data_IF_258479497427
#
_entry.id   IF_258479497427
#
_cell.length_a   1.000
_cell.length_b   1.000
_cell.length_c   1.000
_cell.angle_alpha   90.00
_cell.angle_beta   90.00
_cell.angle_gamma   90.00
#
_symmetry.space_group_name_H-M   'P 1'
#
loop_
_entity.id
_entity.type
_entity.pdbx_description
1 polymer ?
#
# COMPACT_ATOMS: atom_id res chain seq x y z
N UNK A 1 22.42 -0.89 11.32
CA UNK A 1 21.13 -0.47 11.36
C UNK A 1 19.98 -1.66 11.01
N UNK A 2 18.81 -1.26 11.48
CA UNK A 2 17.60 -2.15 11.20
C UNK A 2 17.78 -2.02 9.37
N UNK A 3 17.13 -3.07 9.11
CA UNK A 3 16.55 -2.97 7.31
C UNK A 3 15.74 -2.80 7.28
N UNK A 4 14.66 -2.72 8.39
CA UNK A 4 13.45 -2.20 8.77
C UNK A 4 13.21 -1.04 9.44
N UNK A 5 12.18 -0.33 8.68
CA UNK A 5 12.20 0.99 9.15
C UNK A 5 10.76 1.43 9.98
N UNK A 6 10.04 0.11 9.56
CA UNK A 6 8.82 -0.37 10.81
C UNK A 6 8.48 -1.90 10.85
N UNK A 7 8.34 -2.02 12.04
CA UNK A 7 8.56 -3.68 12.69
C UNK A 7 7.26 -3.34 13.41
N UNK A 8 6.13 -4.49 13.22
CA UNK A 8 4.98 -5.34 13.86
C UNK A 8 5.24 -6.50 14.55
N UNK A 9 5.10 -6.55 15.39
CA UNK A 9 4.60 -7.67 16.13
C UNK A 9 3.91 -8.25 16.69
N UNK A 10 3.01 -9.26 16.38
CA UNK A 10 1.79 -9.77 16.89
C UNK A 10 0.56 -8.90 17.67
N UNK A 11 0.55 -7.50 16.84
CA UNK A 11 -0.40 -6.23 17.19
C UNK A 11 -1.76 -6.99 16.89
N UNK A 12 -2.32 -6.38 18.16
CA UNK A 12 -3.81 -6.74 18.40
C UNK A 12 -4.59 -5.39 18.77
N UNK A 13 -6.03 -4.91 18.60
CA UNK A 13 -6.68 -3.84 18.49
C UNK A 13 -7.70 -4.51 18.77
N UNK A 14 -8.53 -3.69 19.65
CA UNK A 14 -10.24 -4.05 19.45
C UNK A 14 -11.07 -3.06 20.08
N UNK A 15 -12.02 -3.01 19.41
CA UNK A 15 -13.03 -1.89 19.97
C UNK A 15 -14.28 -2.11 20.05
N UNK A 16 -14.91 -2.04 21.28
CA UNK A 16 -16.16 -2.24 21.78
C UNK A 16 -16.31 -3.95 20.78
N UNK A 17 -15.26 -4.70 21.21
CA UNK A 17 -15.51 -6.02 21.51
C UNK A 17 -15.24 -6.97 19.85
N UNK A 18 -15.26 -5.83 18.77
CA UNK A 18 -14.76 -6.25 17.40
C UNK A 18 -13.41 -6.29 17.31
N UNK A 19 -12.67 -6.97 17.25
CA UNK A 19 -10.87 -7.35 16.51
C UNK A 19 -10.67 -6.33 15.28
N UNK A 20 -10.10 -4.97 15.48
CA UNK A 20 -9.44 -4.59 14.19
C UNK A 20 -8.45 -4.89 13.99
N UNK A 21 -7.81 -5.05 15.01
CA UNK A 21 -6.12 -6.01 14.19
C UNK A 21 -6.20 -7.41 15.15
N UNK A 22 -5.74 -8.39 14.94
CA UNK A 22 -5.90 -9.86 15.55
C UNK A 22 -4.63 -10.55 15.15
N UNK A 23 -3.47 -10.08 15.62
CA UNK A 23 -2.03 -10.56 15.53
C UNK A 23 -1.32 -10.13 14.17
N UNK A 24 -1.54 -9.19 13.97
CA UNK A 24 -0.67 -8.40 12.50
C UNK A 24 0.44 -8.55 12.87
N UNK A 25 1.52 -9.06 12.27
CA UNK A 25 2.93 -9.22 11.78
C UNK A 25 3.50 -8.34 10.69
N UNK A 26 4.02 -7.02 10.93
CA UNK A 26 4.39 -6.25 9.62
C UNK A 26 5.60 -6.24 9.15
N UNK A 27 6.57 -6.19 8.36
CA UNK A 27 7.86 -5.51 8.55
C UNK A 27 7.85 -4.65 7.15
N UNK A 28 8.37 -3.49 7.23
CA UNK A 28 8.59 -2.34 5.86
C UNK A 28 10.08 -1.88 6.21
N UNK A 29 10.70 -2.17 4.32
CA UNK A 29 12.24 -2.33 4.43
C UNK A 29 12.63 -0.81 4.10
N UNK A 30 13.73 -0.36 4.58
CA UNK A 30 14.23 1.12 4.59
C UNK A 30 14.15 1.59 2.88
N UNK A 31 13.79 2.63 2.59
CA UNK A 31 13.95 3.14 1.17
C UNK A 31 13.30 2.86 -0.17
N UNK A 32 11.82 1.55 0.96
CA UNK A 32 11.15 1.42 -0.33
C UNK A 32 9.71 1.75 -0.27
N UNK A 33 9.15 1.69 -1.41
CA UNK A 33 7.95 2.03 -1.31
C UNK A 33 7.11 0.66 -1.02
N UNK A 34 5.98 0.85 -0.51
CA UNK A 34 5.32 0.11 0.71
C UNK A 34 3.97 0.28 0.70
N UNK A 35 3.21 -0.60 -0.06
CA UNK A 35 1.91 -0.79 -0.08
C UNK A 35 0.95 -1.61 0.66
N UNK A 36 0.02 -1.31 1.33
CA UNK A 36 -0.56 -1.66 2.68
C UNK A 36 -2.21 -1.91 2.37
N UNK A 37 -2.12 -3.35 1.99
CA UNK A 37 -3.51 -3.17 0.55
C UNK A 37 -4.35 -3.81 2.11
N UNK A 38 -5.50 -3.48 0.97
CA UNK A 38 -7.21 -4.74 2.15
C UNK A 38 -8.62 -3.54 1.94
N UNK A 39 -9.28 -4.44 1.85
CA UNK A 39 -10.45 -4.17 2.21
C UNK A 39 -10.68 -2.58 2.81
N UNK A 40 -11.87 -2.38 2.78
CA UNK A 40 -12.49 -1.03 3.95
C UNK A 40 -12.74 -2.03 5.56
N UNK A 41 -12.27 -1.97 6.33
CA UNK A 41 -12.19 -2.05 7.51
C UNK A 41 -11.36 -3.48 8.28
N UNK A 42 -10.35 -3.66 6.83
CA UNK A 42 -9.41 -4.90 7.14
C UNK A 42 -8.66 -4.21 8.36
N UNK A 43 -8.25 -3.29 8.79
CA UNK A 43 -7.69 -2.54 9.77
C UNK A 43 -6.14 -1.74 9.45
N UNK A 44 -6.56 -1.63 8.15
CA UNK A 44 -5.34 -0.11 7.77
C UNK A 44 -5.09 0.74 8.73
N UNK A 45 -6.10 1.92 8.55
CA UNK A 45 -6.23 2.92 9.63
C UNK A 45 -5.88 2.52 10.58
N UNK A 46 -6.32 2.08 11.66
CA UNK A 46 -6.31 1.27 13.05
C UNK A 46 -4.54 1.14 12.82
N UNK A 47 -3.57 0.52 12.13
CA UNK A 47 -2.41 0.12 11.81
C UNK A 47 -1.53 1.48 12.12
N UNK A 48 -1.82 2.23 11.22
CA UNK A 48 -1.61 3.32 11.00
C UNK A 48 -1.94 4.65 11.90
N UNK A 49 -2.80 4.53 12.55
CA UNK A 49 -2.86 4.88 13.83
C UNK A 49 -2.08 4.55 15.06
N UNK A 50 -1.94 3.67 14.94
CA UNK A 50 -0.91 2.92 16.09
C UNK A 50 0.45 3.54 15.93
N UNK A 51 0.96 3.32 14.68
CA UNK A 51 1.89 3.37 14.23
C UNK A 51 2.61 4.65 14.74
N UNK A 52 1.42 6.14 14.42
CA UNK A 52 1.56 7.27 14.82
C UNK A 52 1.42 7.89 15.96
N UNK A 53 1.19 6.56 17.59
CA UNK A 53 1.45 7.10 18.37
C UNK A 53 -0.33 7.28 18.79
N UNK A 54 -1.58 7.70 17.74
CA UNK A 54 -2.66 8.36 18.42
C UNK A 54 -3.35 7.07 18.64
N UNK A 55 -3.28 5.56 18.60
CA UNK A 55 -4.08 4.47 19.13
C UNK A 55 -3.10 3.69 20.06
N UNK A 56 -3.64 3.24 21.15
CA UNK A 56 -2.70 2.59 21.64
C UNK A 56 -3.03 0.62 21.75
N UNK A 57 -2.48 0.15 21.37
CA UNK A 57 -2.62 -1.72 20.93
C UNK A 57 -2.96 -2.13 22.07
N UNK A 58 -3.84 -3.31 22.02
CA UNK A 58 -3.88 -4.07 23.67
C UNK A 58 -3.30 -5.02 24.14
N UNK A 59 -2.56 -5.16 22.97
CA UNK A 59 -1.36 -6.25 23.28
C UNK A 59 -0.36 -6.18 21.64
N UNK A 60 0.75 -6.92 21.73
CA UNK A 60 2.40 -6.80 20.52
C UNK A 60 2.72 -5.46 20.47
N UNK A 61 3.68 -5.22 19.67
CA UNK A 61 4.69 -4.81 19.78
C UNK A 61 4.63 -4.23 18.66
N UNK A 62 4.62 -2.59 18.29
CA UNK A 62 5.49 -1.79 17.14
C UNK A 62 6.70 -0.86 17.26
N UNK A 63 7.75 -0.56 16.02
CA UNK A 63 8.49 -0.11 16.08
C UNK A 63 8.84 0.99 15.11
N UNK A 64 9.03 2.02 15.21
CA UNK A 64 9.71 2.55 14.38
C UNK A 64 11.14 3.30 13.86
N UNK A 65 11.76 3.31 13.12
CA UNK A 65 13.19 3.90 13.20
C UNK A 65 13.86 3.13 14.15
N UNK A 66 13.33 1.58 14.67
CA UNK A 66 14.36 0.84 15.59
C UNK A 66 13.85 1.22 17.04
N UNK A 67 12.78 2.26 17.15
CA UNK A 67 12.38 3.08 18.85
C UNK A 67 10.80 2.44 18.48
N UNK A 68 10.72 1.75 19.92
CA UNK A 68 9.50 1.36 20.45
C UNK A 68 8.28 2.80 20.07
N UNK A 69 6.97 2.69 19.67
CA UNK A 69 6.22 3.11 19.14
C UNK A 69 4.84 3.09 20.75
N UNK A 70 4.68 4.23 21.50
CA UNK A 70 3.50 4.35 22.81
C UNK A 70 4.74 4.87 23.80
N UNK A 71 5.95 4.93 23.76
CA UNK A 71 6.81 5.44 25.17
C UNK A 71 6.86 7.10 24.94
N UNK A 72 8.04 7.81 25.70
CA UNK A 72 8.95 8.72 25.66
C UNK A 72 9.42 9.51 24.20
N UNK A 73 9.87 8.02 23.62
CA UNK A 73 10.40 8.46 21.97
C UNK A 73 9.57 8.85 21.36
N UNK A 74 7.83 8.19 21.31
CA UNK A 74 6.90 8.52 19.95
C UNK A 74 6.85 10.14 19.80
N UNK A 75 7.20 11.04 20.54
CA UNK A 75 7.89 12.34 19.94
C UNK A 75 8.85 13.02 18.65
N UNK A 76 9.95 11.69 19.10
CA UNK A 76 11.16 11.87 18.70
C UNK A 76 11.04 11.01 16.84
N UNK A 77 10.11 10.10 17.20
CA UNK A 77 9.70 9.07 15.85
C UNK A 77 8.70 9.84 14.95
N UNK A 78 7.52 10.75 15.89
CA UNK A 78 6.72 11.69 15.01
C UNK A 78 7.27 12.69 14.13
N UNK A 79 8.60 13.13 14.83
CA UNK A 79 9.34 14.31 14.38
C UNK A 79 9.95 14.02 12.60
N UNK A 80 10.05 12.56 12.70
CA UNK A 80 10.96 12.08 11.65
C UNK A 80 10.09 11.47 10.44
N UNK A 81 8.60 11.26 10.50
CA UNK A 81 7.54 10.89 10.01
C UNK A 81 6.75 12.14 9.03
N UNK A 82 6.69 12.26 8.05
CA UNK A 82 5.20 12.62 7.31
C UNK A 82 3.91 12.09 7.12
N UNK A 83 2.84 12.63 7.52
CA UNK A 83 2.04 11.89 8.03
C UNK A 83 0.80 12.60 6.95
N UNK A 84 0.27 12.38 6.41
CA UNK A 84 -0.83 12.33 5.48
C UNK A 84 -2.44 11.30 5.87
N UNK A 85 -3.20 11.88 6.36
CA UNK A 85 -4.54 11.66 6.94
C UNK A 85 -5.80 11.45 5.85
N UNK A 86 -6.21 10.05 5.91
CA UNK A 86 -7.55 10.14 4.95
C UNK A 86 -8.17 11.12 4.97
N UNK A 87 -8.67 11.60 6.47
CA UNK A 87 -9.50 13.09 6.60
C UNK A 87 -8.60 14.21 6.14
N UNK A 88 -8.65 14.39 5.18
CA UNK A 88 -7.54 15.83 4.56
C UNK A 88 -8.41 17.33 4.92
N UNK A 89 -8.68 17.64 6.58
CA UNK A 89 -8.85 18.62 7.59
C UNK A 89 -7.50 19.38 7.63
N UNK A 90 -7.95 20.40 7.05
CA UNK A 90 -6.94 21.83 7.34
C UNK A 90 -7.63 22.64 8.42
N UNK A 91 -7.12 24.06 8.75
CA UNK A 91 -7.34 24.97 9.42
C UNK A 91 -8.42 25.95 8.59
N UNK A 92 -9.25 26.08 8.29
CA UNK A 92 -10.58 26.49 7.06
C UNK A 92 -10.36 27.97 7.13
N UNK A 93 -9.78 28.42 8.14
CA UNK A 93 -9.86 30.06 8.04
C UNK A 93 -8.31 30.52 7.39
N UNK A 94 -7.13 29.76 7.11
CA UNK A 94 -6.17 30.32 6.40
C UNK A 94 -6.18 29.95 5.04
N UNK A 95 -4.77 30.68 5.06
CA UNK A 95 -4.30 30.39 3.23
C UNK A 95 -3.38 29.01 3.11
N UNK A 96 -3.24 29.36 1.66
CA UNK A 96 -2.33 27.70 1.39
C UNK A 96 -0.42 28.96 2.28
N UNK A 97 -0.15 29.90 1.94
CA UNK A 97 0.68 30.33 2.13
C UNK A 97 0.66 30.20 3.80
N UNK A 98 -0.22 30.49 4.49
CA UNK A 98 -0.67 30.86 5.95
C UNK A 98 -0.49 29.32 6.64
N UNK A 99 -0.68 28.25 5.74
CA UNK A 99 -0.42 26.69 7.03
C UNK A 99 0.96 26.22 7.03
N UNK A 100 1.18 26.48 5.48
CA UNK A 100 2.93 26.32 5.18
C UNK A 100 3.78 26.70 6.61
N UNK A 101 3.53 28.30 6.28
CA UNK A 101 4.47 29.38 7.69
C UNK A 101 4.00 28.27 8.56
N UNK A 102 2.80 28.15 9.29
CA UNK A 102 2.44 27.68 10.29
C UNK A 102 2.75 26.44 10.50
N UNK A 103 3.18 25.63 9.54
CA UNK A 103 3.78 24.61 9.80
C UNK A 103 4.97 24.21 10.05
N UNK A 104 5.49 24.82 9.36
CA UNK A 104 7.03 25.04 8.72
C UNK A 104 7.55 25.74 10.62
N UNK A 105 7.13 26.10 11.37
CA UNK A 105 7.16 26.46 12.08
C UNK A 105 7.66 25.52 13.23
N UNK A 106 6.95 24.07 13.14
CA UNK A 106 7.72 22.99 14.31
C UNK A 106 8.26 22.19 13.82
N UNK A 107 9.08 22.16 12.35
CA UNK A 107 9.73 21.18 12.09
C UNK A 107 11.29 21.68 11.70
N UNK A 108 12.35 22.07 12.35
CA UNK A 108 13.46 22.25 12.38
C UNK A 108 14.64 22.03 10.78
N UNK A 109 13.98 21.08 10.32
CA UNK A 109 14.08 20.15 9.13
C UNK A 109 14.06 20.81 7.79
N UNK A 110 12.63 21.80 8.07
CA UNK A 110 12.30 21.88 6.79
C UNK A 110 12.89 22.41 5.61
N UNK A 111 12.16 21.61 4.55
CA UNK A 111 13.25 21.61 3.55
C UNK A 111 12.35 23.36 2.73
N UNK A 112 13.04 23.73 2.49
CA UNK A 112 12.86 25.02 2.10
C UNK A 112 12.64 25.15 0.25
N UNK A 113 13.71 24.54 -0.46
CA UNK A 113 13.62 23.96 -2.11
C UNK A 113 12.66 23.40 -2.01
N UNK A 114 12.06 21.63 -1.65
CA UNK A 114 11.38 21.46 -1.51
C UNK A 114 9.59 22.12 -1.74
N UNK A 115 9.67 23.07 -0.44
CA UNK A 115 8.42 24.01 -1.00
C UNK A 115 8.38 24.33 -2.21
N UNK A 116 9.07 25.21 -2.49
CA UNK A 116 8.91 26.13 -3.69
C UNK A 116 8.79 25.41 -4.71
N UNK A 117 9.28 23.90 -4.78
CA UNK A 117 9.35 22.87 -5.89
C UNK A 117 7.83 22.77 -5.94
N UNK A 118 7.30 21.92 -5.00
CA UNK A 118 6.32 21.53 -4.98
C UNK A 118 4.62 22.52 -4.98
N UNK A 119 5.22 24.39 -4.03
CA UNK A 119 3.82 24.72 -4.69
C UNK A 119 3.66 25.15 -6.66
N UNK A 120 5.20 25.11 -7.37
CA UNK A 120 4.93 25.25 -8.46
C UNK A 120 4.31 24.18 -8.91
N UNK A 121 4.68 22.68 -8.74
CA UNK A 121 4.55 21.46 -9.52
C UNK A 121 3.04 21.38 -9.41
N UNK A 122 2.66 21.23 -8.06
CA UNK A 122 1.24 20.90 -7.79
C UNK A 122 0.28 21.97 -8.28
N UNK A 123 0.90 23.44 -8.55
CA UNK A 123 0.04 24.72 -8.82
C UNK A 123 -1.02 24.79 -8.46
N UNK A 124 -0.18 25.30 -6.60
CA UNK A 124 -0.94 25.65 -5.36
C UNK A 124 -0.59 27.47 -5.62
N UNK A 125 -1.65 27.91 -5.92
CA UNK A 125 -1.63 29.07 -5.76
C UNK A 125 -1.62 29.69 -3.91
N UNK A 126 -0.32 30.76 -3.83
CA UNK A 126 -0.13 30.72 -1.52
C UNK A 126 -1.61 31.18 -1.44
N UNK A 127 -1.83 32.38 -1.81
CA UNK A 127 -2.90 33.38 -1.40
C UNK A 127 -4.44 32.84 -1.68
N UNK A 128 -4.34 31.89 -2.19
CA UNK A 128 -5.73 30.98 -1.98
C UNK A 128 -6.39 30.55 -0.88
N UNK A 129 -7.53 30.23 -0.14
CA UNK A 129 -7.85 30.24 1.31
C UNK A 129 -8.52 28.62 1.08
N UNK A 130 -8.47 28.12 2.20
CA UNK A 130 -8.06 26.63 2.17
C UNK A 130 -9.42 26.12 1.96
N UNK A 131 -10.89 26.73 2.03
CA UNK A 131 -12.35 26.07 1.88
C UNK A 131 -12.46 26.07 0.25
N UNK A 132 -11.56 26.98 -0.45
CA UNK A 132 -11.50 27.04 -1.75
C UNK A 132 -10.78 25.83 -2.74
N UNK A 133 -10.14 25.23 -2.38
CA UNK A 133 -9.14 24.45 -3.00
C UNK A 133 -10.06 23.02 -3.25
N UNK A 134 -9.51 22.77 -4.66
CA UNK A 134 -10.49 21.04 -4.81
C UNK A 134 -10.16 19.99 -4.15
N UNK A 135 -11.00 19.41 -4.02
CA UNK A 135 -9.88 17.80 -3.37
C UNK A 135 -8.53 17.48 -3.50
N UNK A 136 -8.49 17.39 -4.84
CA UNK A 136 -6.84 17.11 -5.20
C UNK A 136 -5.37 18.16 -4.80
N UNK A 137 -6.14 19.33 -5.17
CA UNK A 137 -5.32 20.24 -4.24
C UNK A 137 -5.46 20.11 -2.72
N UNK A 138 -6.15 19.84 -2.09
CA UNK A 138 -6.23 19.88 -0.49
C UNK A 138 -5.07 18.64 -0.57
N UNK A 139 -5.04 17.42 -1.12
CA UNK A 139 -4.17 16.10 -1.26
C UNK A 139 -3.01 16.28 -1.48
N UNK A 140 -2.81 17.54 -2.42
CA UNK A 140 -1.40 17.81 -2.92
C UNK A 140 -0.48 18.86 -1.85
N UNK A 141 -1.41 19.47 -0.84
CA UNK A 141 -1.29 20.37 -0.21
C UNK A 141 -1.08 19.63 1.08
N UNK A 142 -1.55 19.11 1.33
CA UNK A 142 -1.11 17.91 2.47
C UNK A 142 -0.30 16.99 2.11
N UNK A 143 0.82 16.81 1.22
CA UNK A 143 1.63 15.76 0.65
C UNK A 143 2.81 16.91 0.68
N UNK A 144 2.23 18.00 0.60
CA UNK A 144 3.59 18.84 0.33
C UNK A 144 4.28 19.42 1.86
N UNK A 145 3.13 19.58 2.74
CA UNK A 145 3.54 19.85 4.35
C UNK A 145 3.80 18.50 4.84
N UNK A 146 3.52 17.19 4.33
CA UNK A 146 3.99 16.25 4.71
C UNK A 146 5.80 15.84 4.36
N UNK A 147 6.19 15.85 2.83
CA UNK A 147 7.35 16.45 2.60
C UNK A 147 8.42 16.86 2.87
N UNK A 148 8.20 18.19 3.04
CA UNK A 148 8.96 19.43 3.07
C UNK A 148 9.07 19.44 5.02
N UNK A 149 8.77 18.08 5.76
CA UNK A 149 9.05 18.53 7.05
C UNK A 149 10.27 17.85 7.42
N UNK A 150 10.84 17.55 6.14
CA UNK A 150 12.53 16.66 6.17
C UNK A 150 11.84 15.77 7.08
N UNK A 151 11.38 14.95 6.19
CA UNK A 151 10.75 13.19 6.37
C UNK A 151 11.35 12.26 5.99
N UNK A 152 11.97 11.31 6.93
CA UNK A 152 12.58 9.99 6.63
C UNK A 152 11.61 8.92 6.26
N UNK A 153 10.96 9.15 6.57
CA UNK A 153 9.34 8.15 6.42
C UNK A 153 8.49 9.25 6.37
N UNK A 154 7.33 8.53 5.13
CA UNK A 154 5.98 8.87 4.41
C UNK A 154 5.07 7.59 5.03
N UNK A 155 4.07 8.61 5.71
CA UNK A 155 2.97 7.43 6.26
C UNK A 155 1.93 7.74 5.52
N UNK A 156 1.18 7.42 4.74
CA UNK A 156 0.01 7.98 3.69
C UNK A 156 -1.21 7.05 3.91
N UNK A 157 -2.48 7.59 4.77
CA UNK A 157 -3.65 6.98 4.93
C UNK A 157 -4.35 7.47 3.59
N UNK A 158 -4.39 6.59 2.31
CA UNK A 158 -5.47 6.35 1.48
C UNK A 158 -5.19 7.90 0.80
N UNK A 159 -4.01 8.16 0.29
CA UNK A 159 -3.83 9.76 -0.15
C UNK A 159 -4.32 10.04 -1.54
N UNK A 160 -4.67 9.42 -2.22
CA UNK A 160 -5.75 9.07 -3.76
C UNK A 160 -7.14 9.07 -3.77
N UNK A 161 -7.60 8.53 -2.59
CA UNK A 161 -9.05 8.06 -2.11
C UNK A 161 -9.69 9.66 -2.84
N UNK A 162 -10.66 9.16 -3.87
CA UNK A 162 -11.95 10.29 -4.34
C UNK A 162 -11.12 11.24 -4.78
N UNK A 163 -10.16 11.43 -5.43
CA UNK A 163 -9.41 12.19 -6.49
C UNK A 163 -9.75 12.01 -7.88
N UNK A 164 -9.63 12.77 -8.69
CA UNK A 164 -9.76 12.45 -10.48
C UNK A 164 -8.38 11.96 -10.63
N UNK A 165 -8.16 10.69 -11.96
CA UNK A 165 -7.28 10.11 -12.58
C UNK A 165 -5.78 10.58 -12.86
N UNK A 166 -6.47 11.94 -13.34
CA UNK A 166 -4.73 13.45 -13.39
C UNK A 166 -4.35 13.55 -12.25
N UNK A 167 -5.11 13.66 -11.24
CA UNK A 167 -4.52 14.18 -8.97
C UNK A 167 -3.84 12.73 -9.43
N UNK A 168 -4.63 11.85 -9.53
CA UNK A 168 -4.38 10.31 -8.61
C UNK A 168 -2.80 9.81 -9.21
N UNK A 169 -2.74 10.33 -10.50
CA UNK A 169 -1.42 10.15 -11.30
C UNK A 169 0.05 11.15 -10.78
N UNK A 170 -0.52 12.14 -11.21
CA UNK A 170 0.21 13.30 -10.56
C UNK A 170 0.82 12.95 -9.47
N UNK A 171 0.24 12.39 -8.37
CA UNK A 171 0.60 12.27 -7.21
C UNK A 171 1.33 11.29 -6.87
N UNK A 172 1.02 9.98 -7.63
CA UNK A 172 1.62 8.59 -7.92
C UNK A 172 3.21 9.01 -7.97
N UNK A 173 3.39 9.71 -8.93
CA UNK A 173 4.47 10.08 -10.25
C UNK A 173 5.52 10.80 -9.20
N UNK A 174 4.63 11.63 -8.40
CA UNK A 174 5.55 12.81 -7.65
C UNK A 174 6.11 11.47 -5.85
N UNK A 175 5.60 10.39 -5.76
CA UNK A 175 5.97 9.72 -4.73
C UNK A 175 7.03 8.50 -5.02
N UNK A 176 7.30 7.83 -6.65
CA UNK A 176 8.00 7.53 -7.20
C UNK A 176 9.37 8.00 -6.95
N UNK A 177 9.41 9.55 -7.81
CA UNK A 177 10.21 10.78 -7.58
C UNK A 177 10.75 10.75 -6.43
N UNK A 178 10.28 10.90 -5.50
CA UNK A 178 10.59 11.26 -4.14
C UNK A 178 11.76 9.75 -3.29
N UNK A 179 11.00 8.73 -3.40
CA UNK A 179 11.62 7.55 -3.08
C UNK A 179 13.09 7.43 -3.69
N UNK A 180 12.89 7.90 -5.28
CA UNK A 180 14.27 7.37 -5.92
C UNK A 180 15.37 9.03 -5.73
N UNK A 181 15.00 9.71 -5.09
CA UNK A 181 15.72 11.23 -5.09
C UNK A 181 16.41 11.01 -3.86
N UNK A 182 16.20 10.44 -2.70
CA UNK A 182 16.99 10.68 -1.38
C UNK A 182 16.85 9.28 -0.10
N UNK A 183 16.08 7.74 -0.99
CA UNK A 183 16.12 6.75 -0.05
C UNK A 183 14.90 7.04 1.07
N UNK A 184 14.16 7.67 0.82
CA UNK A 184 13.13 8.22 1.68
C UNK A 184 12.39 6.95 1.48
N UNK A 185 11.53 6.14 2.48
CA UNK A 185 10.77 5.22 2.64
C UNK A 185 9.20 6.26 2.95
N UNK A 186 8.38 5.11 1.65
CA UNK A 186 6.94 5.67 1.25
C UNK A 186 6.26 4.32 2.31
N UNK A 187 5.24 4.45 3.23
CA UNK A 187 4.65 3.65 3.59
C UNK A 187 2.91 4.16 3.44
N UNK A 188 2.34 3.39 2.22
CA UNK A 188 0.72 3.70 1.92
C UNK A 188 -0.20 3.28 1.94
N UNK A 189 -1.31 3.35 2.23
CA UNK A 189 -2.52 2.52 2.46
C UNK A 189 -3.16 2.58 1.28
N UNK A 190 -3.55 1.70 0.55
CA UNK A 190 -4.49 1.78 -0.43
C UNK A 190 -5.51 0.47 -0.60
N UNK A 191 -6.93 0.70 -1.25
CA UNK A 191 -7.87 0.14 -1.58
C UNK A 191 -8.15 -0.50 -3.06
N UNK A 192 -7.17 0.51 -3.82
CA UNK A 192 -6.82 0.34 -5.39
C UNK A 192 -5.70 0.27 -5.76
N UNK A 193 -6.00 -1.73 -6.47
CA UNK A 193 -4.85 -2.22 -6.46
C UNK A 193 -4.01 -1.99 -7.70
N UNK A 194 -4.46 -1.32 -8.67
CA UNK A 194 -3.84 -0.77 -9.48
C UNK A 194 -3.00 0.44 -9.19
N UNK A 195 -3.45 1.09 -8.71
CA UNK A 195 -2.39 2.14 -7.89
C UNK A 195 -0.82 1.79 -6.96
N UNK A 196 -1.25 0.77 -6.63
CA UNK A 196 -0.28 0.04 -5.57
C UNK A 196 0.31 -0.40 -6.52
N UNK A 197 0.44 -1.31 -7.83
CA UNK A 197 0.80 -2.03 -8.86
C UNK A 197 1.48 -1.14 -9.46
N UNK A 198 1.21 -0.20 -9.33
CA UNK A 198 2.52 0.83 -10.47
C UNK A 198 3.80 1.17 -9.90
N UNK A 199 3.58 1.72 -8.63
CA UNK A 199 4.41 2.17 -7.96
C UNK A 199 5.04 1.25 -6.39
N UNK A 200 4.40 0.35 -6.18
CA UNK A 200 5.42 -0.19 -5.03
C UNK A 200 6.34 -1.56 -5.13
N UNK A 201 7.16 -1.24 -4.48
CA UNK A 201 8.41 -2.02 -4.76
C UNK A 201 7.72 -3.40 -3.64
N UNK A 202 7.24 -3.37 -2.29
CA UNK A 202 6.84 -4.09 -1.50
C UNK A 202 5.30 -3.96 -1.15
N UNK A 203 4.37 -4.91 -0.65
CA UNK A 203 2.93 -5.02 -0.25
C UNK A 203 3.04 -6.09 0.77
N UNK A 204 1.79 -5.60 1.65
CA UNK A 204 0.83 -6.82 2.36
C UNK A 204 -0.41 -6.34 2.71
N UNK A 205 -0.50 -7.18 2.08
CA UNK A 205 -2.36 -7.60 1.91
C UNK A 205 -2.66 -8.12 3.55
N UNK A 206 -4.09 -7.54 3.78
CA UNK A 206 -4.26 -7.44 5.06
C UNK A 206 -5.43 -7.98 5.19
N UNK A 207 -6.39 -8.43 5.57
CA UNK A 207 -7.43 -8.94 5.99
C UNK A 207 -7.78 -9.06 7.50
N UNK A 208 -9.24 -8.75 7.79
CA UNK A 208 -9.25 -8.93 9.25
C UNK A 208 -8.20 -8.73 10.04
N UNK A 209 -7.55 -8.24 10.28
CA UNK A 209 -6.38 -7.40 11.30
C UNK A 209 -5.04 -8.46 11.04
N UNK A 210 -5.17 -9.02 9.89
CA UNK A 210 -4.04 -10.29 10.12
C UNK A 210 -3.40 -9.64 8.77
N UNK A 211 -2.39 -9.53 8.19
CA UNK A 211 -0.90 -9.97 6.97
C UNK A 211 -1.57 -11.22 6.66
N UNK A 212 -1.97 -11.53 5.42
CA UNK A 212 -2.04 -12.56 4.76
C UNK A 212 -0.80 -12.95 3.68
N UNK A 213 -0.47 -11.73 3.20
CA UNK A 213 0.47 -12.07 2.06
C UNK A 213 1.58 -10.61 2.88
N UNK A 214 2.30 -11.03 2.56
CA UNK A 214 3.77 -10.09 2.55
C UNK A 214 4.87 -10.48 1.78
N UNK A 215 5.32 -9.54 0.60
CA UNK A 215 6.28 -9.77 0.13
C UNK A 215 6.76 -8.70 -1.12
N UNK A 216 8.07 -8.65 -1.82
CA UNK A 216 8.26 -8.02 -2.68
C UNK A 216 7.15 -8.28 -3.85
N UNK A 217 7.00 -7.28 -4.77
CA UNK A 217 5.98 -7.20 -5.91
C UNK A 217 6.19 -7.96 -7.12
N UNK A 218 7.61 -8.27 -6.96
CA UNK A 218 8.24 -8.69 -8.00
C UNK A 218 8.71 -10.37 -8.04
N UNK A 219 8.68 -10.37 -6.83
CA UNK A 219 8.38 -11.93 -5.86
C UNK A 219 7.02 -12.94 -6.28
N UNK A 220 6.46 -12.00 -5.98
CA UNK A 220 4.51 -12.04 -6.07
C UNK A 220 4.32 -12.29 -7.25
N UNK A 221 4.51 -11.59 -8.18
CA UNK A 221 4.69 -11.66 -9.48
C UNK A 221 4.86 -12.94 -10.25
N UNK A 222 6.28 -13.32 -9.69
CA UNK A 222 7.08 -14.31 -10.36
C UNK A 222 6.42 -15.76 -9.86
N UNK A 223 6.10 -15.83 -8.70
CA UNK A 223 5.57 -16.60 -7.65
C UNK A 223 4.28 -17.35 -8.04
N UNK A 224 3.19 -16.39 -8.93
CA UNK A 224 1.95 -16.25 -9.26
C UNK A 224 2.06 -16.80 -10.59
N UNK A 225 1.50 -17.32 -11.46
CA UNK A 225 1.56 -17.64 -13.05
C UNK A 225 -0.48 -17.81 -13.21
N UNK A 226 -0.92 -17.51 -14.62
CA UNK A 226 -1.76 -17.82 -15.29
C UNK A 226 -1.59 -18.82 -16.10
N UNK A 227 -2.50 -20.59 -16.15
CA UNK A 227 -2.10 -21.03 -17.43
C UNK A 227 -3.54 -20.89 -18.02
N UNK A 228 -3.54 -20.44 -19.10
CA UNK A 228 -4.72 -20.91 -19.82
C UNK A 228 -4.57 -22.09 -20.95
N UNK A 229 -5.43 -23.14 -21.01
CA UNK A 229 -5.19 -24.33 -21.68
C UNK A 229 -6.61 -24.54 -22.54
N UNK A 230 -6.69 -24.57 -24.12
CA UNK A 230 -7.14 -24.61 -24.99
C UNK A 230 -7.60 -25.86 -25.58
N UNK A 231 -8.81 -26.53 -25.23
CA UNK A 231 -8.81 -28.39 -25.22
C UNK A 231 -9.47 -28.50 -26.36
N UNK A 232 -9.14 -29.50 -27.17
CA UNK A 232 -9.36 -29.78 -29.05
C UNK A 232 -10.98 -30.05 -28.50
N UNK A 233 -11.77 -30.69 -27.30
CA UNK A 233 -13.18 -30.49 -27.84
C UNK A 233 -13.62 -30.07 -26.19
N UNK A 234 -14.56 -30.08 -26.07
CA UNK A 234 -15.36 -29.65 -24.93
C UNK A 234 -15.22 -30.64 -24.25
N UNK A 235 -14.96 -30.12 -23.07
CA UNK A 235 -15.32 -31.22 -22.01
C UNK A 235 -16.05 -31.04 -20.72
N UNK A 236 -16.58 -32.04 -19.97
CA UNK A 236 -17.58 -31.66 -18.76
C UNK A 236 -16.85 -32.26 -17.43
N UNK A 237 -15.46 -33.47 -18.04
CA UNK A 237 -14.61 -33.45 -17.39
C UNK A 237 -13.90 -32.63 -16.37
N UNK A 238 -13.79 -32.65 -15.00
CA UNK A 238 -13.17 -31.99 -13.87
C UNK A 238 -11.89 -32.45 -13.64
N UNK A 239 -10.92 -31.91 -14.54
CA UNK A 239 -9.47 -32.67 -14.14
C UNK A 239 -8.69 -31.98 -13.10
N UNK A 240 -8.19 -33.12 -12.61
CA UNK A 240 -7.64 -33.13 -11.43
C UNK A 240 -6.08 -32.82 -11.43
N UNK A 241 -5.86 -31.12 -11.20
CA UNK A 241 -4.55 -31.33 -10.95
C UNK A 241 -3.54 -31.24 -10.37
N UNK A 242 -2.26 -31.26 -10.46
CA UNK A 242 -0.91 -31.25 -9.23
C UNK A 242 -0.93 -30.38 -8.31
N UNK A 243 -0.81 -30.47 -7.04
CA UNK A 243 -0.45 -29.56 -6.04
C UNK A 243 0.05 -28.24 -6.51
N UNK A 244 -0.61 -27.10 -6.38
CA UNK A 244 0.25 -25.56 -6.62
C UNK A 244 -1.16 -24.70 -7.19
N UNK A 245 -2.31 -25.53 -8.18
CA UNK A 245 -3.51 -24.87 -8.40
C UNK A 245 -4.38 -24.34 -7.22
N UNK A 246 -4.48 -23.10 -7.31
CA UNK A 246 -4.80 -22.29 -6.31
C UNK A 246 -6.66 -22.18 -6.96
N UNK A 247 -6.50 -21.55 -8.23
CA UNK A 247 -7.75 -21.50 -8.85
C UNK A 247 -8.29 -22.31 -9.76
N UNK A 248 -9.22 -23.14 -10.49
CA UNK A 248 -9.33 -23.53 -11.40
C UNK A 248 -10.99 -22.89 -12.41
N UNK A 249 -10.83 -22.28 -13.14
CA UNK A 249 -12.06 -22.08 -13.84
C UNK A 249 -12.29 -22.35 -15.70
N UNK A 250 -13.41 -23.24 -15.69
CA UNK A 250 -13.56 -23.51 -17.11
C UNK A 250 -14.76 -23.49 -17.78
N UNK A 251 -14.54 -22.78 -19.11
CA UNK A 251 -15.79 -22.59 -19.51
C UNK A 251 -15.52 -22.88 -20.77
N UNK A 252 -16.73 -23.70 -21.37
CA UNK A 252 -16.45 -24.78 -23.19
C UNK A 252 -15.02 -25.56 -22.82
N UNK A 253 -14.10 -25.35 -23.97
CA UNK A 253 -13.21 -25.76 -24.29
C UNK A 253 -11.54 -24.95 -23.42
N UNK A 254 -12.22 -24.15 -22.54
CA UNK A 254 -11.08 -22.71 -21.92
C UNK A 254 -10.71 -23.33 -20.79
N UNK A 255 -9.82 -23.56 -19.90
CA UNK A 255 -9.18 -24.02 -18.59
C UNK A 255 -8.11 -23.00 -18.41
N UNK A 256 -8.74 -22.03 -17.23
CA UNK A 256 -7.60 -20.79 -16.83
C UNK A 256 -7.59 -21.43 -15.18
N UNK A 257 -5.98 -21.05 -15.53
CA UNK A 257 -5.37 -21.69 -13.91
C UNK A 257 -5.05 -20.63 -13.29
N UNK A 258 -5.24 -20.48 -12.35
CA UNK A 258 -4.19 -19.75 -11.05
C UNK A 258 -3.55 -20.67 -10.34
N UNK A 259 -1.86 -20.49 -10.51
CA UNK A 259 -0.97 -21.15 -9.81
C UNK A 259 -0.03 -20.35 -9.16
N UNK A 260 0.08 -20.89 -8.27
CA UNK A 260 1.29 -20.05 -7.17
C UNK A 260 3.07 -21.10 -6.75
N UNK A 261 2.35 -22.43 -6.79
CA UNK A 261 3.74 -23.69 -6.93
C UNK A 261 3.78 -24.53 -8.03
N UNK A 262 4.73 -25.35 -8.36
CA UNK A 262 5.03 -26.24 -9.26
C UNK A 262 4.62 -25.99 -10.62
N UNK A 263 4.43 -24.75 -11.19
CA UNK A 263 4.01 -24.13 -12.22
C UNK A 263 4.59 -25.69 -13.58
N UNK A 264 6.03 -25.58 -13.48
CA UNK A 264 6.91 -26.86 -14.02
C UNK A 264 5.98 -28.06 -14.58
N UNK A 265 5.54 -28.37 -13.24
CA UNK A 265 4.51 -29.66 -13.48
C UNK A 265 2.72 -29.53 -13.73
N UNK A 266 2.59 -28.53 -13.12
CA UNK A 266 1.09 -27.81 -13.91
C UNK A 266 1.21 -27.76 -15.59
N UNK A 267 2.40 -27.31 -16.24
CA UNK A 267 2.40 -27.35 -17.64
C UNK A 267 2.88 -28.59 -17.94
N UNK A 268 3.37 -29.39 -17.97
CA UNK A 268 3.33 -30.67 -18.25
C UNK A 268 2.22 -31.54 -18.21
N UNK A 269 1.33 -31.22 -16.75
CA UNK A 269 0.10 -31.54 -16.81
C UNK A 269 -0.58 -31.13 -18.52
N UNK A 270 -0.95 -29.77 -18.18
CA UNK A 270 -1.83 -29.55 -19.06
C UNK A 270 -1.10 -29.55 -20.77
N UNK A 271 -0.38 -29.30 -20.86
CA UNK A 271 0.44 -30.69 -22.35
C UNK A 271 0.15 -31.69 -22.46
N UNK A 272 -0.17 -32.61 -21.41
CA UNK A 272 -0.16 -34.12 -21.79
C UNK A 272 -1.64 -34.22 -21.80
N UNK A 273 -2.96 -33.18 -21.92
CA UNK A 273 -4.69 -33.06 -21.93
C UNK A 273 -4.57 -32.84 -24.15
N UNK A 274 -5.30 -33.45 -24.12
CA UNK A 274 -5.72 -33.39 -25.70
C UNK A 274 -5.96 -31.61 -26.18
N UNK A 275 -4.92 -31.11 -26.21
CA UNK A 275 -5.17 -29.39 -26.27
C UNK A 275 -4.74 -28.89 -27.20
N UNK A 276 -5.02 -27.37 -27.77
CA UNK A 276 -4.74 -26.72 -29.27
C UNK A 276 -3.75 -26.19 -28.66
N UNK A 277 -3.91 -25.62 -27.73
CA UNK A 277 -2.75 -24.58 -27.34
C UNK A 277 -2.46 -24.69 -25.27
N UNK A 278 -1.00 -24.29 -25.26
CA UNK A 278 -0.75 -23.83 -23.51
C UNK A 278 -0.34 -22.99 -23.38
N UNK A 279 -1.07 -21.71 -22.63
CA UNK A 279 -0.09 -20.54 -23.02
C UNK A 279 0.13 -19.96 -21.24
N UNK A 280 1.19 -19.55 -20.81
CA UNK A 280 1.36 -18.83 -19.75
C UNK A 280 1.36 -17.32 -19.40
N UNK A 281 0.62 -16.77 -18.98
CA UNK A 281 0.33 -15.37 -18.32
C UNK A 281 1.21 -14.42 -17.35
N UNK A 282 1.62 -13.32 -17.33
CA UNK A 282 1.25 -12.67 -15.88
C UNK A 282 0.41 -12.60 -15.20
N UNK A 283 0.52 -12.11 -13.80
CA UNK A 283 -0.69 -12.18 -13.02
C UNK A 283 -0.66 -10.55 -12.62
N UNK A 284 -1.51 -10.32 -12.26
CA UNK A 284 -2.12 -8.92 -11.68
C UNK A 284 -2.22 -8.93 -10.26
N UNK A 285 -1.71 -8.07 -9.59
CA UNK A 285 -2.02 -7.81 -8.53
C UNK A 285 -3.37 -7.84 -7.51
N UNK A 286 -4.65 -7.79 -8.91
CA UNK A 286 -5.99 -7.93 -8.53
C UNK A 286 -5.76 -9.19 -8.61
N UNK A 287 -5.63 -10.41 -9.08
CA UNK A 287 -5.80 -11.99 -9.29
C UNK A 287 -5.03 -12.12 -7.72
N UNK A 288 -4.17 -11.86 -7.12
CA UNK A 288 -3.40 -12.53 -5.98
C UNK A 288 -4.24 -12.43 -5.24
N UNK A 289 -4.54 -10.55 -4.99
CA UNK A 289 -5.44 -9.99 -3.86
C UNK A 289 -6.79 -11.65 -3.97
N UNK A 290 -7.61 -11.01 -5.00
CA UNK A 290 -8.79 -11.95 -4.85
C UNK A 290 -8.68 -13.48 -4.35
N UNK A 291 -7.09 -13.86 -4.54
CA UNK A 291 -7.16 -15.18 -4.44
C UNK A 291 -6.75 -15.32 -2.55
N UNK A 292 -6.13 -14.35 -2.35
CA UNK A 292 -5.50 -14.43 -0.89
C UNK A 292 -6.48 -14.29 0.16
N UNK A 293 -7.85 -13.60 -0.31
CA UNK A 293 -8.68 -12.82 0.78
C UNK A 293 -10.24 -13.92 0.60
N UNK A 294 -9.77 -15.44 -0.52
CA UNK A 294 -11.14 -16.16 -0.72
C UNK A 294 -10.36 -17.39 0.21
N UNK A 295 -9.17 -17.27 0.78
CA UNK A 295 -8.82 -18.80 1.01
C UNK A 295 -8.57 -19.02 2.90
N UNK A 296 -9.37 -17.91 3.16
CA UNK A 296 -9.65 -17.48 4.87
C UNK A 296 -11.40 -17.82 4.52
#
# INVERSE_FOLDING_TARGET
>A
MSDWVIEINDLRKSFKGQRALDGLDLRVPAGSIFGFLGRNGAGKTTTIKTLMNFLRPDSGTARVFGLPVGDASGIEVRRRIGFVTEEKELYPYMKVEQIIRFTRGFFPRWRADLEKRYLKSFDLPPKKSIPDLSKGMRSKLMLLLAICRGAELLILDEPTDGLDPAATEEILRELVALSAEGGLTIFFSSHQLAEVEQIADHISIIDRGRAIVTDSLDDLKMKYQRVRVVLERETSAQVKWVDGVEQVHQEGRMISLLASRNIDSILEQARSLQCSSVEQFPVTLKEIFLESVRSD
#
